data_IF_572010105390
#
_entry.id   IF_572010105390
#
_cell.length_a   1.000
_cell.length_b   1.000
_cell.length_c   1.000
_cell.angle_alpha   90.00
_cell.angle_beta   90.00
_cell.angle_gamma   90.00
#
_symmetry.space_group_name_H-M   'P 1'
#
loop_
_entity.id
_entity.type
_entity.pdbx_description
1 polymer ?
#
# COMPACT_ATOMS: atom_id res chain seq x y z
N UNK A 1 -11.79 3.70 -26.87
CA UNK A 1 -10.76 2.82 -26.58
C UNK A 1 -11.08 1.61 -25.85
N UNK A 2 -10.81 0.35 -25.91
CA UNK A 2 -10.87 -1.09 -25.66
C UNK A 2 -9.95 -1.13 -24.45
N UNK A 3 -10.42 -1.78 -23.12
CA UNK A 3 -9.23 -1.32 -22.13
C UNK A 3 -8.54 -2.10 -22.08
N UNK A 4 -8.08 -3.31 -22.86
CA UNK A 4 -7.16 -4.17 -23.85
C UNK A 4 -5.95 -3.09 -24.25
N UNK A 5 -6.24 -1.67 -24.87
CA UNK A 5 -5.49 -0.96 -25.56
C UNK A 5 -5.13 0.24 -24.71
N UNK A 6 -5.70 0.61 -23.68
CA UNK A 6 -5.14 1.35 -22.63
C UNK A 6 -4.19 0.52 -22.25
N UNK A 7 -4.50 -0.65 -21.97
CA UNK A 7 -3.49 -1.66 -21.29
C UNK A 7 -2.12 -1.84 -21.92
N UNK A 8 -2.66 -1.61 -23.34
CA UNK A 8 -1.11 -2.20 -24.07
C UNK A 8 -0.29 -0.89 -24.05
N UNK A 9 -0.98 0.44 -24.24
CA UNK A 9 -0.49 1.84 -24.58
C UNK A 9 0.21 1.90 -23.28
N UNK A 10 -0.28 1.58 -22.14
CA UNK A 10 0.57 1.53 -20.28
C UNK A 10 1.99 0.32 -20.44
N UNK A 11 2.06 -0.95 -21.10
CA UNK A 11 2.79 -1.59 -21.36
C UNK A 11 3.79 -1.45 -22.41
N UNK A 12 3.61 -0.55 -23.37
CA UNK A 12 5.03 0.00 -24.20
C UNK A 12 5.64 1.18 -23.90
N UNK A 13 4.77 1.84 -22.95
CA UNK A 13 5.52 3.30 -22.11
C UNK A 13 6.72 2.70 -21.02
N UNK A 14 6.50 1.55 -20.12
CA UNK A 14 7.33 0.97 -19.07
C UNK A 14 8.20 0.20 -19.31
N UNK A 15 9.91 0.74 -18.65
CA UNK A 15 10.80 0.02 -19.27
C UNK A 15 11.33 -0.92 -17.74
N UNK A 16 12.83 -1.53 -17.81
CA UNK A 16 12.63 -2.28 -17.16
C UNK A 16 13.54 -1.69 -15.83
N UNK A 17 13.91 0.00 -16.31
CA UNK A 17 14.14 1.11 -15.20
C UNK A 17 13.16 1.35 -14.57
N UNK A 18 12.08 1.39 -15.13
CA UNK A 18 10.86 1.86 -13.88
C UNK A 18 10.13 0.59 -13.47
N UNK A 19 10.60 -0.72 -13.73
CA UNK A 19 10.36 -1.88 -13.00
C UNK A 19 11.34 -2.06 -11.14
N UNK A 20 12.68 -2.10 -11.89
CA UNK A 20 13.69 -1.58 -10.98
C UNK A 20 13.55 -0.59 -9.45
N UNK A 21 13.35 0.97 -10.20
CA UNK A 21 12.68 1.79 -9.21
C UNK A 21 11.48 1.18 -8.54
N UNK A 22 10.08 0.96 -9.57
CA UNK A 22 9.27 0.64 -8.27
C UNK A 22 9.50 -0.39 -7.47
N UNK A 23 10.24 -1.79 -7.78
CA UNK A 23 10.88 -2.65 -6.55
C UNK A 23 10.81 -2.55 -5.34
N UNK A 24 12.32 -0.96 -5.44
CA UNK A 24 12.86 -0.62 -4.20
C UNK A 24 11.49 0.68 -3.69
N UNK A 25 10.84 1.52 -4.21
CA UNK A 25 9.82 1.96 -4.00
C UNK A 25 8.90 1.23 -2.62
N UNK A 26 8.55 0.25 -3.54
CA UNK A 26 7.32 -0.48 -2.82
C UNK A 26 7.94 -1.61 -1.52
N UNK A 27 9.29 -2.30 -1.84
CA UNK A 27 9.82 -2.49 -0.76
C UNK A 27 10.13 -1.64 0.41
N UNK A 28 10.51 -0.21 0.41
CA UNK A 28 10.33 0.70 1.30
C UNK A 28 8.93 1.43 1.72
N UNK A 29 8.27 1.16 1.01
CA UNK A 29 6.85 1.43 1.18
C UNK A 29 6.26 0.54 1.90
N UNK A 30 6.05 -0.97 1.76
CA UNK A 30 5.84 -2.09 2.68
C UNK A 30 6.48 -2.35 3.81
N UNK A 31 7.60 -2.13 4.11
CA UNK A 31 8.58 -2.19 5.00
C UNK A 31 8.44 -0.62 6.32
N UNK A 32 8.12 0.39 5.71
CA UNK A 32 7.95 1.50 6.51
C UNK A 32 6.21 1.63 7.27
N UNK A 33 5.37 0.94 6.49
CA UNK A 33 3.95 0.67 6.40
C UNK A 33 4.23 -0.51 7.99
N UNK A 34 4.87 -1.67 7.60
CA UNK A 34 5.32 -2.59 8.55
C UNK A 34 5.55 -1.91 9.75
N UNK A 35 6.80 -1.36 10.13
CA UNK A 35 7.54 -0.71 11.20
C UNK A 35 6.02 0.75 12.05
N UNK A 36 5.61 1.15 10.90
CA UNK A 36 4.68 1.94 11.58
C UNK A 36 3.04 1.28 12.47
N UNK A 37 2.61 -0.19 11.31
CA UNK A 37 1.45 -0.84 12.14
C UNK A 37 2.48 -1.25 13.53
N UNK A 38 3.32 -1.87 13.57
CA UNK A 38 4.37 -2.28 14.61
C UNK A 38 4.43 -1.43 15.81
N UNK A 39 4.66 0.02 15.51
CA UNK A 39 4.56 0.87 16.78
C UNK A 39 3.07 1.42 17.05
N UNK A 40 2.53 1.22 16.02
CA UNK A 40 1.21 1.44 16.63
C UNK A 40 0.51 0.11 17.46
N UNK A 41 0.90 -0.88 17.17
CA UNK A 41 0.54 -2.00 17.96
C UNK A 41 0.93 -1.90 19.67
N UNK A 42 1.89 -1.99 19.50
CA UNK A 42 3.37 -1.60 20.58
C UNK A 42 2.12 -0.83 21.60
N UNK A 43 2.19 0.94 21.02
CA UNK A 43 1.13 1.51 21.36
C UNK A 43 0.14 1.67 22.32
N UNK A 44 -1.04 1.08 21.20
CA UNK A 44 -2.07 0.44 21.81
C UNK A 44 -2.50 -0.24 22.96
N UNK A 45 -0.93 -1.29 22.91
CA UNK A 45 -1.06 -2.40 24.09
C UNK A 45 -0.45 -1.76 25.37
N UNK A 46 -0.11 -0.37 25.53
CA UNK A 46 0.63 0.41 26.72
C UNK A 46 -0.10 1.36 27.16
N UNK A 47 -0.52 1.60 26.15
CA UNK A 47 -1.43 3.15 26.44
C UNK A 47 -2.74 3.31 26.14
N UNK A 48 -3.48 2.71 26.70
CA UNK A 48 -5.02 2.04 25.93
C UNK A 48 -5.97 3.33 25.78
N UNK A 49 -5.72 4.23 26.95
CA UNK A 49 -6.75 5.67 27.16
C UNK A 49 -5.91 6.63 25.97
N UNK A 50 -5.04 6.69 25.86
CA UNK A 50 -4.04 7.90 24.98
C UNK A 50 -3.90 7.43 23.52
N UNK A 51 -3.45 6.54 23.51
CA UNK A 51 -2.51 5.19 22.18
C UNK A 51 -3.31 5.25 21.29
N UNK A 52 -4.58 5.26 21.17
CA UNK A 52 -5.45 5.44 20.22
C UNK A 52 -5.48 6.65 19.32
N UNK A 53 -5.52 7.94 20.41
CA UNK A 53 -5.50 8.96 19.78
C UNK A 53 -4.08 9.38 19.11
N UNK A 54 -3.42 9.07 19.88
CA UNK A 54 -2.14 9.08 18.95
C UNK A 54 -1.62 8.24 18.01
N UNK A 55 -2.33 7.14 17.86
CA UNK A 55 -2.09 6.01 16.66
C UNK A 55 -2.47 6.78 14.98
N UNK A 56 -3.73 7.75 15.76
CA UNK A 56 -4.61 8.15 14.84
C UNK A 56 -3.72 9.39 14.06
N UNK A 57 -3.06 10.18 15.06
CA UNK A 57 -1.81 11.46 14.83
C UNK A 57 -0.91 10.94 13.80
N UNK A 58 -0.29 9.51 14.11
CA UNK A 58 0.50 8.75 13.78
C UNK A 58 0.29 8.84 12.48
N UNK A 59 -0.74 8.10 12.01
CA UNK A 59 -1.61 7.38 10.38
C UNK A 59 -1.98 8.70 9.71
N UNK A 60 -2.28 9.33 10.67
CA UNK A 60 -2.74 10.57 9.43
C UNK A 60 -1.21 11.65 9.39
N UNK A 61 -0.08 12.17 9.99
CA UNK A 61 0.40 12.21 9.79
C UNK A 61 1.77 11.58 8.61
N UNK A 62 1.95 10.18 8.55
CA UNK A 62 2.86 9.69 7.84
C UNK A 62 1.58 9.25 6.16
N UNK A 63 0.72 9.19 6.44
CA UNK A 63 -0.19 8.94 5.22
C UNK A 63 0.06 10.16 4.33
N UNK A 64 -0.22 12.04 5.09
CA UNK A 64 0.08 12.64 5.00
C UNK A 64 1.91 13.10 3.94
N UNK A 65 2.66 12.64 4.70
CA UNK A 65 4.10 12.78 4.59
C UNK A 65 4.20 11.80 3.20
N UNK A 66 3.27 10.81 3.17
CA UNK A 66 3.49 10.28 2.37
C UNK A 66 3.08 10.38 0.55
N UNK A 67 2.24 10.87 0.81
CA UNK A 67 1.60 11.92 -0.55
C UNK A 67 2.16 13.20 -0.66
N UNK A 68 2.74 14.38 0.28
CA UNK A 68 3.65 15.35 -0.26
C UNK A 68 4.75 14.78 -1.11
N UNK A 69 5.46 13.74 0.08
CA UNK A 69 6.98 13.29 -0.68
C UNK A 69 6.94 12.23 -2.09
N UNK A 70 5.69 12.51 -2.33
CA UNK A 70 5.32 11.78 -3.87
C UNK A 70 5.12 12.75 -4.46
N UNK A 71 3.92 13.81 -4.28
CA UNK A 71 4.04 14.66 -4.96
C UNK A 71 5.23 15.34 -5.16
N UNK A 72 6.14 15.71 -4.25
CA UNK A 72 7.10 16.24 -4.56
C UNK A 72 8.19 15.68 -6.08
N UNK A 73 8.33 13.96 -5.50
CA UNK A 73 9.00 13.37 -6.63
C UNK A 73 8.24 13.66 -8.23
N UNK A 74 7.03 13.59 -8.01
CA UNK A 74 6.28 13.32 -9.48
C UNK A 74 6.58 14.64 -10.04
N UNK A 75 7.25 15.69 -9.44
CA UNK A 75 7.51 16.67 -10.17
C UNK A 75 9.15 17.00 -10.66
N UNK A 76 9.75 15.91 -10.12
CA UNK A 76 11.27 16.00 -10.21
C UNK A 76 11.66 15.09 -11.76
N UNK A 77 10.82 14.45 -12.11
CA UNK A 77 11.06 12.94 -13.08
C UNK A 77 10.11 12.70 -13.24
N UNK A 78 10.25 13.48 -14.71
CA UNK A 78 9.11 12.40 -15.66
C UNK A 78 9.73 11.70 -16.77
N UNK A 79 9.91 10.31 -16.54
CA UNK A 79 10.23 9.22 -17.40
C UNK A 79 8.84 8.77 -18.21
N UNK A 80 7.53 9.48 -17.90
CA UNK A 80 6.55 8.89 -19.01
C UNK A 80 5.10 9.51 -18.35
N UNK A 81 4.38 9.79 -19.55
CA UNK A 81 2.93 10.65 -18.99
C UNK A 81 2.05 9.57 -18.42
N UNK A 82 1.97 8.16 -18.69
CA UNK A 82 1.46 7.43 -17.44
C UNK A 82 1.86 7.36 -16.67
N UNK A 83 3.10 6.91 -15.97
CA UNK A 83 3.81 7.58 -14.36
C UNK A 83 3.38 8.79 -14.16
N UNK A 84 3.13 9.84 -14.34
CA UNK A 84 2.27 11.17 -14.41
C UNK A 84 0.10 10.66 -13.65
N UNK A 85 -0.54 9.92 -14.81
CA UNK A 85 -1.70 9.58 -14.20
C UNK A 85 -1.73 8.73 -13.32
N UNK A 86 -1.02 7.78 -13.44
CA UNK A 86 -0.91 6.52 -12.13
C UNK A 86 -0.54 7.29 -10.65
N UNK A 87 0.29 8.42 -10.53
CA UNK A 87 0.47 8.93 -9.75
C UNK A 87 -0.10 9.90 -9.25
N UNK A 88 -1.37 10.57 -10.28
CA UNK A 88 -2.55 11.14 -9.23
C UNK A 88 -3.60 10.12 -8.91
N UNK A 89 -3.74 8.80 -9.81
CA UNK A 89 -5.01 7.81 -9.49
C UNK A 89 -4.56 7.59 -8.10
N UNK A 90 -3.06 7.22 -7.73
CA UNK A 90 -2.48 6.56 -6.31
C UNK A 90 -2.82 7.30 -5.03
N UNK A 91 -2.66 9.18 -5.58
CA UNK A 91 -2.62 10.23 -4.55
C UNK A 91 -4.14 10.46 -4.17
N UNK A 92 -5.47 10.19 -4.90
CA UNK A 92 -6.20 10.40 -4.35
C UNK A 92 -6.91 8.32 -3.52
N UNK A 93 -5.73 7.55 -4.43
CA UNK A 93 -6.21 6.63 -3.36
C UNK A 93 -6.25 6.76 -1.82
N UNK A 94 -4.71 7.25 -1.29
CA UNK A 94 -4.49 7.40 -0.21
C UNK A 94 -5.30 8.08 -0.09
N UNK A 95 -5.54 9.51 0.03
CA UNK A 95 -6.38 10.26 0.22
C UNK A 95 -8.14 9.34 0.66
N UNK A 96 -8.46 8.30 -0.19
CA UNK A 96 -9.75 7.83 0.27
C UNK A 96 -9.21 6.91 1.58
N UNK A 97 -7.97 6.24 1.27
CA UNK A 97 -8.28 5.65 2.47
C UNK A 97 -8.01 6.35 3.73
N UNK A 98 -7.59 7.72 3.60
CA UNK A 98 -7.19 8.58 4.89
C UNK A 98 -8.60 8.96 5.14
N UNK A 99 -9.47 9.51 4.82
CA UNK A 99 -11.47 9.85 4.86
C UNK A 99 -11.61 8.63 5.65
N UNK A 100 -11.48 7.53 4.60
CA UNK A 100 -12.51 6.37 4.88
C UNK A 100 -11.95 5.63 6.50
N UNK A 101 -10.61 5.77 6.74
CA UNK A 101 -9.79 5.15 8.11
C UNK A 101 -10.47 6.28 9.26
N UNK A 102 -10.40 7.66 8.99
CA UNK A 102 -11.26 8.55 10.09
C UNK A 102 -12.59 8.17 9.90
N UNK A 103 -13.23 7.86 8.92
CA UNK A 103 -14.58 7.15 9.26
C UNK A 103 -14.87 6.60 10.16
N UNK A 104 -14.42 5.34 9.69
CA UNK A 104 -14.60 4.27 10.09
C UNK A 104 -13.73 4.40 11.87
N UNK A 105 -12.83 5.08 12.31
CA UNK A 105 -12.35 5.07 13.57
C UNK A 105 -13.34 5.72 14.27
N UNK A 106 -13.76 7.02 14.02
CA UNK A 106 -15.13 8.04 14.41
C UNK A 106 -16.61 6.41 14.97
N UNK A 107 -16.74 5.66 14.08
CA UNK A 107 -17.92 4.85 14.10
C UNK A 107 -17.69 3.63 14.83
N UNK A 108 -16.53 2.96 14.24
CA UNK A 108 -16.11 1.39 14.90
C UNK A 108 -14.78 0.98 15.03
N UNK A 109 -13.98 2.35 15.89
CA UNK A 109 -12.26 2.33 16.54
C UNK A 109 -12.07 0.95 16.12
N UNK A 110 -12.81 0.19 16.61
CA UNK A 110 -12.07 -1.67 16.45
C UNK A 110 -11.42 -2.35 15.28
N UNK A 111 -12.51 -1.83 14.40
CA UNK A 111 -12.28 -2.35 13.46
C UNK A 111 -11.39 -1.60 12.02
N UNK A 112 -10.59 -0.60 12.62
CA UNK A 112 -9.52 0.32 11.64
C UNK A 112 -8.66 -0.34 10.69
N UNK A 113 -8.09 -1.64 11.72
CA UNK A 113 -6.98 -2.43 10.76
C UNK A 113 -7.71 -3.07 9.99
N UNK A 114 -9.11 -3.71 10.25
CA UNK A 114 -9.46 -4.89 9.28
C UNK A 114 -9.56 -3.74 7.85
N UNK A 115 -9.86 -2.72 8.03
CA UNK A 115 -10.78 -1.92 7.24
C UNK A 115 -9.21 -0.76 6.23
N UNK A 116 -8.64 -0.94 7.26
CA UNK A 116 -7.37 -0.37 6.50
C UNK A 116 -6.61 -1.92 5.44
N UNK A 117 -7.14 -2.87 5.91
CA UNK A 117 -6.26 -3.92 5.10
C UNK A 117 -6.95 -4.50 4.14
N UNK A 118 -8.30 -3.99 3.94
CA UNK A 118 -8.93 -4.46 3.05
C UNK A 118 -8.63 -3.15 2.14
N UNK A 119 -9.30 -2.01 2.36
CA UNK A 119 -9.00 -1.10 1.19
C UNK A 119 -6.80 -0.77 0.66
N UNK A 120 -6.61 -1.13 1.25
CA UNK A 120 -5.10 -0.83 0.96
C UNK A 120 -4.82 -2.29 0.11
N UNK A 121 -5.16 -3.33 0.83
CA UNK A 121 -4.93 -4.64 0.07
C UNK A 121 -5.78 -4.36 -1.73
N UNK A 122 -6.63 -4.30 -1.63
CA UNK A 122 -7.13 -3.73 -2.72
C UNK A 122 -6.82 -2.91 -4.20
N UNK A 123 -6.50 -1.71 -3.50
CA UNK A 123 -5.47 -0.45 -3.86
C UNK A 123 -4.39 -1.84 -4.37
N UNK A 124 -3.51 -2.10 -4.31
CA UNK A 124 -2.43 -2.73 -4.24
C UNK A 124 -2.57 -3.90 -5.51
N UNK A 125 -3.88 -4.84 -5.21
CA UNK A 125 -4.32 -6.04 -5.98
C UNK A 125 -4.20 -4.80 -7.56
N UNK A 126 -5.00 -3.68 -7.28
CA UNK A 126 -5.33 -2.78 -8.67
C UNK A 126 -3.69 -2.60 -9.49
N UNK A 127 -3.09 -2.04 -8.58
CA UNK A 127 -2.04 -1.45 -9.01
C UNK A 127 -0.95 -2.85 -9.83
N UNK A 128 -0.85 -4.08 -8.93
CA UNK A 128 -0.64 -5.01 -9.33
C UNK A 128 -0.88 -5.53 -10.94
N UNK A 129 -2.28 -5.29 -11.18
CA UNK A 129 -2.74 -5.73 -12.38
C UNK A 129 -2.40 -4.49 -13.32
N UNK A 130 -2.62 -3.30 -13.08
CA UNK A 130 -1.76 -1.98 -14.06
C UNK A 130 -0.63 -1.97 -14.03
N UNK A 131 0.31 -3.11 -13.25
CA UNK A 131 1.75 -2.52 -13.68
C UNK A 131 2.40 -4.19 -13.92
N UNK A 132 1.13 -4.95 -14.62
CA UNK A 132 1.74 -6.70 -14.65
C UNK A 132 2.53 -7.51 -13.48
N UNK A 133 2.71 -6.63 -12.00
CA UNK A 133 3.09 -7.21 -11.24
C UNK A 133 2.77 -8.42 -10.19
N UNK A 134 2.63 -9.63 -10.62
CA UNK A 134 2.01 -11.01 -9.86
C UNK A 134 2.41 -10.74 -8.50
N UNK A 135 3.75 -10.47 -7.93
CA UNK A 135 4.21 -9.94 -6.66
C UNK A 135 2.67 -9.02 -5.90
N UNK A 136 2.96 -7.94 -6.37
CA UNK A 136 2.25 -7.18 -5.93
C UNK A 136 0.76 -7.39 -5.92
N UNK A 137 0.15 -8.04 -6.65
CA UNK A 137 -1.36 -8.59 -7.03
C UNK A 137 -1.13 -9.70 -6.01
N UNK A 138 -0.64 -10.47 -5.55
CA UNK A 138 -1.00 -11.14 -4.62
C UNK A 138 -0.43 -10.89 -3.34
N UNK A 139 0.47 -9.71 -3.11
CA UNK A 139 0.75 -9.13 -2.03
C UNK A 139 -0.64 -8.83 -1.39
N UNK A 140 -1.46 -7.56 -2.14
CA UNK A 140 -2.72 -7.46 -2.32
C UNK A 140 -4.03 -8.20 -1.97
N UNK A 141 -3.76 -8.83 -2.12
CA UNK A 141 -4.79 -10.30 -2.02
C UNK A 141 -4.84 -11.15 -0.71
N UNK A 142 -3.34 -11.28 -0.18
CA UNK A 142 -2.71 -11.62 0.49
C UNK A 142 -2.57 -10.77 2.59
N UNK A 143 -3.47 -9.60 1.63
CA UNK A 143 -3.35 -8.63 2.75
C UNK A 143 -4.84 -8.10 2.70
N UNK A 144 -5.52 -8.63 1.92
CA UNK A 144 -7.18 -8.63 1.95
C UNK A 144 -7.18 -9.86 2.50
N UNK A 145 -7.28 -11.31 2.63
CA UNK A 145 -7.17 -12.41 2.87
C UNK A 145 -7.15 -12.45 4.96
N UNK A 146 -5.87 -11.64 5.09
CA UNK A 146 -4.91 -11.66 6.70
C UNK A 146 -6.57 -10.33 7.28
N UNK A 147 -7.16 -9.87 6.07
CA UNK A 147 -8.34 -9.57 7.30
C UNK A 147 -9.14 -10.07 7.95
N UNK A 148 -9.49 -11.57 7.49
CA UNK A 148 -10.01 -12.28 8.38
C UNK A 148 -9.80 -13.22 9.82
N UNK A 149 -8.10 -13.15 9.90
CA UNK A 149 -7.46 -12.94 11.10
C UNK A 149 -7.54 -11.77 11.60
N UNK A 150 -7.48 -10.83 11.50
CA UNK A 150 -8.01 -9.62 12.12
C UNK A 150 -9.16 -9.47 12.95
N UNK A 151 -10.26 -10.23 12.02
CA UNK A 151 -11.29 -10.09 12.72
C UNK A 151 -11.94 -10.98 14.03
N UNK A 152 -10.88 -12.06 13.42
CA UNK A 152 -10.76 -13.47 14.82
C UNK A 152 -9.99 -12.50 16.63
N UNK A 153 -8.76 -11.98 16.05
CA UNK A 153 -8.06 -11.49 16.49
C UNK A 153 -7.74 -9.38 16.58
N UNK A 154 -9.19 -9.23 17.04
CA UNK A 154 -9.21 -7.59 17.10
C UNK A 154 -7.99 -6.88 17.52
N UNK A 155 -7.35 -7.22 18.92
CA UNK A 155 -6.37 -6.67 19.64
C UNK A 155 -5.12 -6.96 19.01
N UNK A 156 -5.14 -7.70 18.23
CA UNK A 156 -3.78 -7.74 17.46
C UNK A 156 -3.91 -7.92 15.77
N UNK A 157 -4.91 -6.55 15.41
CA UNK A 157 -5.22 -6.42 14.05
C UNK A 157 -4.06 -5.75 13.47
N UNK A 158 -3.53 -4.84 14.36
CA UNK A 158 -1.81 -4.09 13.60
C UNK A 158 -0.83 -4.65 13.20
N UNK A 159 -0.49 -5.85 14.30
CA UNK A 159 1.09 -6.43 14.40
C UNK A 159 0.66 -7.68 13.40
N UNK A 160 -0.86 -8.05 13.01
CA UNK A 160 -0.87 -9.02 11.66
C UNK A 160 -0.97 -8.33 10.69
N UNK A 161 -1.26 -6.84 10.66
CA UNK A 161 -0.75 -6.18 9.28
C UNK A 161 0.73 -5.95 9.56
N UNK A 162 1.76 -5.71 10.66
CA UNK A 162 2.82 -5.72 10.08
C UNK A 162 3.24 -6.64 10.04
N UNK A 163 3.23 -7.96 10.31
CA UNK A 163 3.50 -8.84 10.07
C UNK A 163 3.54 -9.21 8.44
N UNK A 164 2.54 -9.09 8.13
CA UNK A 164 2.00 -9.41 6.37
C UNK A 164 2.25 -8.11 5.87
N UNK A 165 2.73 -6.87 5.77
CA UNK A 165 3.38 -6.23 4.84
C UNK A 165 4.96 -6.86 5.28
N UNK A 166 5.81 -7.08 6.22
CA UNK A 166 6.86 -7.59 6.20
C UNK A 166 7.17 -8.61 5.28
N UNK A 167 6.79 -9.55 5.62
CA UNK A 167 6.52 -10.49 4.28
C UNK A 167 6.22 -9.67 2.90
N UNK A 168 5.44 -8.94 2.82
CA UNK A 168 5.07 -8.60 1.07
C UNK A 168 6.25 -7.81 1.13
N UNK A 169 7.25 -7.06 1.98
CA UNK A 169 8.38 -6.06 1.29
C UNK A 169 9.49 -7.47 1.05
N UNK A 170 9.55 -8.31 1.62
CA UNK A 170 10.88 -9.24 1.42
C UNK A 170 10.63 -10.47 0.14
N UNK A 171 8.97 -10.37 0.30
CA UNK A 171 8.82 -11.09 -1.36
C UNK A 171 9.31 -10.40 -2.49
N UNK A 172 9.28 -8.93 -2.43
CA UNK A 172 9.31 -7.59 -3.51
C UNK A 172 10.90 -8.12 -3.75
N UNK A 173 12.08 -8.45 -3.05
CA UNK A 173 13.40 -8.37 -3.18
C UNK A 173 13.52 -9.89 -3.70
N UNK A 174 12.97 -10.99 -3.01
CA UNK A 174 13.42 -12.01 -3.22
C UNK A 174 13.15 -12.81 -4.59
N UNK A 175 12.34 -12.07 -5.31
CA UNK A 175 11.58 -12.74 -6.93
C UNK A 175 12.35 -11.95 -8.13
N UNK A 176 13.27 -12.29 -8.56
CA UNK A 176 13.70 -11.81 -9.35
C UNK A 176 12.60 -11.42 -10.58
N UNK A 177 13.27 -10.00 -11.01
CA UNK A 177 12.19 -9.63 -12.16
C UNK A 177 11.99 -10.61 -13.64
N UNK A 178 10.80 -11.64 -13.97
CA UNK A 178 10.81 -12.40 -14.56
C UNK A 178 11.58 -11.27 -16.55
N UNK A 179 12.47 -11.57 -17.22
CA UNK A 179 12.75 -11.50 -17.71
C UNK A 179 11.76 -11.51 -18.98
N UNK A 180 10.98 -10.48 -19.79
CA UNK A 180 10.23 -10.57 -20.81
C UNK A 180 11.10 -11.36 -21.56
N UNK A 181 10.63 -12.93 -21.91
CA UNK A 181 10.52 -14.05 -22.64
C UNK A 181 10.47 -13.20 -24.17
N UNK A 182 11.69 -13.25 -25.19
CA UNK A 182 11.10 -13.84 -26.03
C UNK A 182 10.16 -14.68 -26.93
N UNK A 183 8.76 -14.68 -26.87
CA UNK A 183 8.17 -14.86 -27.92
C UNK A 183 7.50 -14.48 -29.11
#
# INVERSE_FOLDING_TARGET
>A
MDIKEVLSLVFEGYGEEDKNYKKEVYFLSNFLSALVFFIIHIILQFFEDIGFLVTVAILIILMGLGVIVRYRKSKLEVYSYFNRIMDEIVCYALLCIVVSSLTVFFIYPSLLGVFIGSIYGLIMAIEGVLFKSKIRKFGGILLIFSTLAMIVYLNYQFLILAIVQVINAFLQLLIPLEKRGTN
#
